data_IF_750290507669
#
_entry.id   IF_750290507669
#
_cell.length_a   1.000
_cell.length_b   1.000
_cell.length_c   1.000
_cell.angle_alpha   90.00
_cell.angle_beta   90.00
_cell.angle_gamma   90.00
#
_symmetry.space_group_name_H-M   'P 1'
#
loop_
_entity.id
_entity.type
_entity.pdbx_description
1 polymer ?
#
# COMPACT_ATOMS: atom_id res chain seq x y z
N UNK A 1 -1.47 -4.11 -22.93
CA UNK A 1 -0.14 -3.44 -23.21
C UNK A 1 0.73 -5.24 -23.18
N UNK A 2 0.97 -5.96 -23.82
CA UNK A 2 2.16 -6.59 -23.89
C UNK A 2 3.42 -6.20 -24.55
N UNK A 3 4.06 -6.32 -23.19
CA UNK A 3 5.56 -6.10 -23.48
C UNK A 3 6.41 -7.53 -23.73
N UNK A 4 6.43 -7.41 -24.76
CA UNK A 4 7.24 -8.68 -25.55
C UNK A 4 8.97 -8.65 -25.17
N UNK A 5 9.05 -9.32 -23.84
CA UNK A 5 10.58 -8.93 -22.99
C UNK A 5 11.23 -10.35 -23.71
N UNK A 6 12.09 -9.70 -24.63
CA UNK A 6 12.98 -10.75 -25.25
C UNK A 6 13.73 -11.63 -23.97
N UNK A 7 13.84 -11.04 -22.67
CA UNK A 7 14.56 -11.62 -21.58
C UNK A 7 13.55 -12.88 -20.99
N UNK A 8 14.35 -13.73 -20.75
CA UNK A 8 13.50 -14.51 -19.28
C UNK A 8 13.34 -13.52 -17.97
N UNK A 9 12.08 -13.96 -17.32
CA UNK A 9 11.89 -13.28 -15.89
C UNK A 9 12.68 -13.02 -14.77
N UNK A 10 13.99 -13.94 -14.92
CA UNK A 10 14.81 -14.30 -13.96
C UNK A 10 16.01 -13.19 -14.62
N UNK A 11 16.49 -13.21 -15.61
CA UNK A 11 17.28 -12.43 -16.00
C UNK A 11 16.83 -10.84 -16.04
N UNK A 12 15.78 -10.68 -16.45
CA UNK A 12 15.29 -9.15 -15.88
C UNK A 12 14.82 -8.80 -14.33
N UNK A 13 14.82 -9.62 -13.51
CA UNK A 13 14.66 -9.44 -12.12
C UNK A 13 16.41 -8.99 -11.82
N UNK A 14 17.15 -10.29 -11.96
CA UNK A 14 18.52 -9.95 -11.38
C UNK A 14 19.06 -8.06 -12.00
N UNK A 15 18.70 -8.56 -13.48
CA UNK A 15 19.17 -6.79 -13.74
C UNK A 15 18.47 -5.88 -12.57
N UNK A 16 17.18 -5.47 -12.95
CA UNK A 16 16.96 -4.56 -11.53
C UNK A 16 16.95 -4.78 -10.62
N UNK A 17 17.54 -5.87 -10.20
CA UNK A 17 17.73 -6.25 -8.62
C UNK A 17 19.30 -5.24 -8.64
N UNK A 18 20.14 -5.59 -9.08
CA UNK A 18 21.41 -4.49 -9.41
C UNK A 18 21.51 -3.02 -9.08
N UNK A 19 20.19 -2.43 -10.11
CA UNK A 19 19.71 -1.13 -10.09
C UNK A 19 19.48 -0.54 -8.85
N UNK A 20 19.03 -1.08 -8.14
CA UNK A 20 18.22 -0.59 -6.89
C UNK A 20 19.10 -0.51 -5.69
N UNK A 21 20.28 -1.13 -5.85
CA UNK A 21 21.33 -1.28 -4.71
C UNK A 21 21.54 -0.01 -3.97
N UNK A 22 21.45 1.34 -4.31
CA UNK A 22 21.90 2.34 -3.85
C UNK A 22 20.51 2.97 -3.18
N UNK A 23 19.46 2.32 -3.71
CA UNK A 23 18.10 2.83 -3.12
C UNK A 23 18.27 1.82 -1.69
N UNK A 24 18.33 0.26 -1.82
CA UNK A 24 18.63 -0.26 -0.73
C UNK A 24 19.06 0.21 0.57
N UNK A 25 20.35 0.50 0.38
CA UNK A 25 21.66 1.07 1.13
C UNK A 25 21.05 2.59 1.92
N UNK A 26 20.15 3.43 1.00
CA UNK A 26 19.43 4.09 2.08
C UNK A 26 18.41 3.61 2.97
N UNK A 27 17.73 2.95 2.19
CA UNK A 27 16.61 2.22 2.94
C UNK A 27 16.96 1.89 4.24
N UNK A 28 18.25 0.88 4.04
CA UNK A 28 18.77 0.52 5.40
C UNK A 28 19.18 1.20 6.18
N UNK A 29 19.84 2.25 5.97
CA UNK A 29 20.22 2.74 7.28
C UNK A 29 18.88 4.19 7.76
N UNK A 30 18.33 4.28 7.03
CA UNK A 30 16.71 5.07 7.79
C UNK A 30 16.57 4.06 8.25
N UNK A 31 16.01 2.55 8.36
CA UNK A 31 15.78 1.35 8.99
C UNK A 31 16.68 1.24 10.51
N UNK A 32 17.79 1.61 10.22
CA UNK A 32 19.02 1.40 11.42
C UNK A 32 18.50 2.29 11.97
N UNK A 33 18.15 3.54 12.11
CA UNK A 33 17.85 4.95 12.98
C UNK A 33 16.60 4.79 13.69
N UNK A 34 15.64 4.20 12.67
CA UNK A 34 14.15 4.17 13.30
C UNK A 34 13.47 2.99 13.41
N UNK A 35 12.91 1.52 13.00
CA UNK A 35 12.53 0.64 12.48
C UNK A 35 13.64 -0.37 11.93
N UNK A 36 14.58 -1.12 12.17
CA UNK A 36 15.57 -1.69 11.50
C UNK A 36 14.87 -3.29 11.48
N UNK A 37 13.64 -3.29 11.89
CA UNK A 37 13.10 -4.83 11.64
C UNK A 37 12.00 -4.83 9.94
N UNK A 38 11.89 -3.54 10.01
CA UNK A 38 11.26 -3.03 8.46
C UNK A 38 12.36 -3.57 7.19
N UNK A 39 13.45 -3.07 7.32
CA UNK A 39 14.71 -3.74 5.89
C UNK A 39 16.00 -3.92 7.05
N UNK A 40 16.50 -5.55 6.86
CA UNK A 40 17.43 -5.90 7.99
C UNK A 40 18.80 -5.48 6.76
N UNK A 41 20.00 -5.84 7.67
CA UNK A 41 20.75 -5.43 6.74
C UNK A 41 21.39 -6.88 5.65
N UNK A 42 22.02 -6.63 4.66
CA UNK A 42 22.42 -7.77 3.49
C UNK A 42 23.05 -8.97 4.46
N UNK A 43 22.63 -10.18 4.25
CA UNK A 43 23.13 -11.29 4.86
C UNK A 43 22.54 -11.90 6.35
N UNK A 44 21.67 -10.60 6.57
CA UNK A 44 20.89 -11.21 7.89
C UNK A 44 20.35 -12.26 8.22
N UNK A 45 20.58 -13.51 8.93
CA UNK A 45 19.88 -14.85 9.07
C UNK A 45 19.49 -14.89 10.41
N UNK A 46 19.15 -16.32 10.50
CA UNK A 46 18.78 -16.60 12.08
C UNK A 46 18.89 -16.34 13.22
N UNK A 47 20.15 -16.27 13.40
CA UNK A 47 21.40 -16.23 13.95
C UNK A 47 21.87 -14.80 14.43
N UNK A 48 21.39 -13.84 13.72
CA UNK A 48 21.87 -12.38 13.81
C UNK A 48 20.90 -11.46 14.39
N UNK A 49 21.31 -10.84 15.42
CA UNK A 49 20.38 -10.05 16.08
C UNK A 49 20.37 -8.31 15.16
N UNK A 50 19.22 -7.70 15.37
CA UNK A 50 18.49 -6.78 15.13
C UNK A 50 19.50 -5.25 15.55
N UNK A 51 19.77 -4.54 15.10
CA UNK A 51 20.72 -2.95 15.74
C UNK A 51 19.42 -2.67 16.54
N UNK A 52 19.55 -2.35 17.86
CA UNK A 52 19.02 -1.33 18.24
C UNK A 52 19.68 0.13 18.46
N UNK A 53 18.54 0.80 17.52
CA UNK A 53 18.90 2.33 17.92
C UNK A 53 19.23 2.97 19.12
N UNK A 54 20.26 3.94 19.50
CA UNK A 54 20.54 4.13 20.78
C UNK A 54 19.87 4.84 20.99
N UNK A 55 18.77 5.68 20.33
CA UNK A 55 17.80 6.49 20.89
C UNK A 55 16.13 6.06 20.37
N UNK A 56 14.82 6.12 20.74
CA UNK A 56 13.44 5.61 20.47
C UNK A 56 12.92 7.25 19.90
N UNK A 57 13.49 7.88 19.41
CA UNK A 57 12.47 9.07 18.83
C UNK A 57 12.46 8.83 17.47
N UNK A 58 13.39 8.25 16.91
CA UNK A 58 12.59 8.30 15.81
C UNK A 58 11.51 6.63 15.24
N UNK A 59 11.75 5.53 15.86
CA UNK A 59 10.65 4.85 15.88
C UNK A 59 9.34 5.26 16.36
N UNK A 60 9.60 5.79 17.68
CA UNK A 60 8.19 6.90 17.83
C UNK A 60 7.98 7.87 16.81
N UNK A 61 8.76 8.57 16.16
CA UNK A 61 7.77 9.77 14.90
C UNK A 61 7.45 8.48 14.02
N UNK A 62 8.18 7.18 13.19
CA UNK A 62 7.69 6.68 11.84
C UNK A 62 6.06 5.54 12.85
N UNK A 63 6.03 5.77 13.99
CA UNK A 63 5.10 4.97 14.15
C UNK A 63 3.99 6.06 14.44
N UNK A 64 3.97 7.23 15.30
CA UNK A 64 2.79 8.25 15.36
C UNK A 64 2.27 8.93 13.52
N UNK A 65 3.36 9.12 13.02
CA UNK A 65 3.17 9.37 11.61
C UNK A 65 2.32 8.71 10.82
N UNK A 66 2.88 7.27 10.73
CA UNK A 66 1.66 5.92 10.05
C UNK A 66 0.62 5.60 10.74
N UNK A 67 0.62 6.39 12.31
CA UNK A 67 -1.10 6.14 12.71
C UNK A 67 -1.80 7.17 12.24
N UNK A 68 -1.05 8.28 12.25
CA UNK A 68 -1.88 9.82 11.82
C UNK A 68 -2.41 9.83 10.08
N UNK A 69 -1.50 8.90 9.75
CA UNK A 69 -2.12 9.09 7.80
C UNK A 69 -2.91 7.61 7.87
N UNK A 70 -2.61 6.45 9.04
CA UNK A 70 -4.05 5.36 8.26
C UNK A 70 -5.05 6.11 9.10
N UNK A 71 -5.39 7.12 10.04
CA UNK A 71 -6.50 7.84 10.34
C UNK A 71 -7.35 8.44 9.30
N UNK A 72 -6.15 9.11 8.69
CA UNK A 72 -6.58 10.11 7.31
C UNK A 72 -7.11 9.13 6.30
N UNK A 73 -6.19 8.42 5.85
CA UNK A 73 -6.48 7.43 4.73
C UNK A 73 -7.69 6.86 4.94
N UNK A 74 -8.06 5.54 6.23
CA UNK A 74 -8.84 4.67 6.76
C UNK A 74 -9.77 5.34 7.61
N UNK A 75 -10.50 6.39 7.66
CA UNK A 75 -11.52 6.39 8.91
C UNK A 75 -11.73 5.44 9.91
N UNK A 76 -12.23 5.21 10.67
CA UNK A 76 -12.93 4.20 11.43
C UNK A 76 -13.96 4.18 11.09
N UNK A 77 -15.33 5.31 11.61
CA UNK A 77 -16.66 5.04 11.33
C UNK A 77 -17.05 6.47 10.59
N UNK A 78 -16.18 6.58 9.30
CA UNK A 78 -16.53 7.38 7.96
C UNK A 78 -16.08 6.73 7.00
N UNK A 79 -17.07 6.59 5.49
CA UNK A 79 -16.88 6.71 4.34
C UNK A 79 -15.43 7.40 4.01
N UNK A 80 -14.54 6.54 3.04
CA UNK A 80 -13.67 7.58 2.66
C UNK A 80 -13.60 7.73 1.39
N UNK A 81 -14.37 6.90 0.66
CA UNK A 81 -14.85 7.15 -0.73
C UNK A 81 -16.32 7.20 -0.64
N UNK A 82 -16.75 7.76 -1.88
CA UNK A 82 -18.00 7.82 -2.60
C UNK A 82 -18.24 7.39 -3.69
N UNK A 83 -19.32 6.42 -4.30
CA UNK A 83 -19.61 6.41 -5.50
C UNK A 83 -21.43 6.98 -6.08
N UNK A 84 -20.53 7.99 -6.93
CA UNK A 84 -21.90 8.45 -7.32
C UNK A 84 -21.60 8.19 -9.05
N UNK A 85 -23.28 8.41 -9.60
CA UNK A 85 -23.55 8.67 -11.05
C UNK A 85 -23.85 10.21 -11.49
N UNK A 86 -23.19 10.48 -12.49
CA UNK A 86 -23.33 12.05 -13.61
C UNK A 86 -25.12 11.62 -13.46
N UNK A 87 -25.56 12.64 -12.19
CA UNK A 87 -26.84 12.91 -12.67
C UNK A 87 -27.98 13.79 -13.71
N UNK A 88 -26.66 14.61 -14.07
CA UNK A 88 -27.04 15.30 -15.19
C UNK A 88 -26.53 14.40 -16.74
N UNK A 89 -26.62 13.49 -16.79
CA UNK A 89 -26.49 12.59 -17.87
C UNK A 89 -27.69 12.02 -17.73
N UNK A 90 -28.10 11.33 -16.77
CA UNK A 90 -29.90 10.66 -16.39
C UNK A 90 -30.63 11.77 -16.94
N UNK A 91 -30.54 12.78 -16.43
CA UNK A 91 -31.62 13.14 -16.62
C UNK A 91 -31.95 14.06 -18.15
N UNK A 92 -31.03 14.29 -18.57
CA UNK A 92 -30.80 14.37 -20.19
C UNK A 92 -31.25 13.22 -21.02
N UNK A 93 -31.09 12.35 -20.56
CA UNK A 93 -31.52 10.64 -21.09
C UNK A 93 -32.78 10.67 -20.33
N UNK A 94 -33.97 11.63 -19.93
CA UNK A 94 -34.66 11.61 -19.66
C UNK A 94 -35.23 10.83 -18.46
N UNK A 95 -34.53 10.13 -17.24
CA UNK A 95 -34.88 9.21 -16.22
C UNK A 95 -35.72 9.95 -15.32
N UNK A 96 -36.28 9.53 -15.13
CA UNK A 96 -37.29 9.59 -13.62
C UNK A 96 -36.91 10.09 -12.66
N UNK A 97 -36.92 10.78 -12.05
CA UNK A 97 -36.34 11.15 -10.71
C UNK A 97 -35.93 9.91 -9.29
N UNK A 98 -37.60 9.28 -9.38
CA UNK A 98 -36.99 7.62 -8.85
C UNK A 98 -35.67 7.16 -8.97
N UNK A 99 -36.00 7.33 -10.40
CA UNK A 99 -34.83 6.04 -10.81
C UNK A 99 -33.19 6.41 -10.36
N UNK A 100 -33.12 8.26 -10.41
CA UNK A 100 -32.32 8.48 -9.84
C UNK A 100 -31.99 8.19 -8.37
N UNK A 101 -33.02 8.15 -7.72
CA UNK A 101 -32.55 8.09 -6.14
C UNK A 101 -32.83 6.55 -5.51
N UNK A 102 -33.46 5.81 -6.95
CA UNK A 102 -32.84 3.98 -6.46
C UNK A 102 -31.40 4.20 -7.02
N UNK A 103 -30.79 4.54 -8.07
CA UNK A 103 -29.62 4.27 -7.83
C UNK A 103 -28.74 4.74 -6.76
N UNK A 104 -29.08 5.92 -6.20
CA UNK A 104 -28.20 6.44 -5.13
C UNK A 104 -27.90 5.66 -4.11
N UNK A 105 -29.32 4.72 -3.80
CA UNK A 105 -29.85 3.89 -2.65
C UNK A 105 -28.84 2.98 -2.94
N UNK A 106 -28.87 2.18 -4.21
CA UNK A 106 -28.03 1.12 -4.74
C UNK A 106 -26.57 1.43 -3.85
N UNK A 107 -26.13 2.30 -4.77
CA UNK A 107 -24.56 2.85 -4.53
C UNK A 107 -24.51 2.79 -3.45
N UNK A 108 -25.21 3.61 -2.38
CA UNK A 108 -25.22 3.07 -0.71
C UNK A 108 -25.02 2.29 -0.45
N UNK A 109 -25.38 1.28 -0.49
CA UNK A 109 -25.67 -0.19 0.02
C UNK A 109 -24.46 -0.78 -0.62
N UNK A 110 -23.65 -0.82 -1.69
CA UNK A 110 -22.22 -0.92 -1.95
C UNK A 110 -21.23 -0.52 -1.54
N UNK A 111 -21.23 1.15 -1.16
CA UNK A 111 -20.19 2.01 -0.22
C UNK A 111 -20.37 0.97 0.76
N UNK A 112 -21.67 0.94 1.82
CA UNK A 112 -21.36 0.11 2.69
C UNK A 112 -21.10 -1.17 3.01
N UNK A 113 -21.36 -2.15 1.96
CA UNK A 113 -20.68 -3.48 2.11
C UNK A 113 -19.36 -3.82 1.63
N UNK A 114 -18.98 -2.82 0.89
CA UNK A 114 -17.33 -2.03 0.66
C UNK A 114 -16.70 -2.01 1.89
N UNK A 115 -16.75 -1.06 3.00
CA UNK A 115 -16.65 -0.43 4.45
C UNK A 115 -16.82 -1.69 5.10
N UNK A 116 -17.81 -2.36 5.12
CA UNK A 116 -17.89 -3.97 6.28
C UNK A 116 -16.66 -4.55 5.82
N UNK A 117 -16.80 -5.33 4.68
CA UNK A 117 -15.42 -5.69 3.91
C UNK A 117 -14.33 -5.22 4.22
N UNK A 118 -13.50 -4.28 4.26
CA UNK A 118 -12.53 -3.59 4.56
C UNK A 118 -12.30 -3.54 6.05
N UNK A 119 -12.98 -3.46 7.09
CA UNK A 119 -13.34 -3.30 8.17
C UNK A 119 -13.38 -5.16 8.73
N UNK A 120 -13.55 -6.20 8.29
CA UNK A 120 -14.12 -7.45 8.42
C UNK A 120 -12.45 -7.76 8.47
N UNK A 121 -11.88 -7.20 7.27
CA UNK A 121 -10.66 -8.49 5.97
C UNK A 121 -9.24 -7.66 6.83
N UNK A 122 -9.16 -7.01 8.28
CA UNK A 122 -7.61 -6.26 8.66
C UNK A 122 -7.14 -5.20 7.44
N UNK A 123 -7.51 -5.10 6.96
CA UNK A 123 -6.88 -4.13 5.67
C UNK A 123 -6.13 -3.08 6.34
N UNK A 124 -6.82 -2.58 7.47
CA UNK A 124 -5.85 -1.40 8.27
C UNK A 124 -4.62 -2.13 8.76
N UNK A 125 -4.17 -3.56 8.95
CA UNK A 125 -3.31 -3.92 10.00
C UNK A 125 -2.17 -3.58 8.71
N UNK A 126 -2.78 -4.37 7.37
CA UNK A 126 -1.73 -4.50 6.40
C UNK A 126 -1.07 -2.70 5.47
N UNK A 127 -2.10 -1.48 5.56
CA UNK A 127 -2.18 -0.56 5.44
C UNK A 127 -1.18 -0.10 6.10
N UNK A 128 -1.50 -0.09 7.87
CA UNK A 128 -0.58 0.76 8.98
C UNK A 128 0.93 0.25 8.34
N UNK A 129 1.25 -1.46 8.26
CA UNK A 129 2.21 -1.71 8.17
C UNK A 129 3.17 -1.09 6.86
N UNK A 130 2.08 -1.32 5.67
CA UNK A 130 2.92 -0.64 4.29
C UNK A 130 3.18 1.26 4.33
N UNK A 131 2.59 1.65 5.29
CA UNK A 131 2.58 3.21 5.88
C UNK A 131 3.97 3.41 6.52
N UNK A 132 4.17 2.21 7.38
CA UNK A 132 5.50 2.32 8.25
C UNK A 132 7.18 1.76 7.12
N UNK A 133 6.70 1.21 6.04
CA UNK A 133 7.75 1.06 5.32
C UNK A 133 7.41 1.97 3.99
N UNK A 134 6.36 2.62 3.87
CA UNK A 134 6.60 3.81 2.58
C UNK A 134 7.19 4.99 3.35
N UNK A 135 7.20 5.43 4.94
CA UNK A 135 7.39 6.29 5.64
C UNK A 135 9.24 5.65 5.19
N UNK A 136 9.58 4.92 5.94
CA UNK A 136 11.23 4.75 6.51
C UNK A 136 12.01 4.27 5.04
N UNK A 137 11.09 3.64 4.24
CA UNK A 137 11.90 2.92 2.59
C UNK A 137 11.77 4.17 1.38
N UNK A 138 10.61 4.92 1.90
CA UNK A 138 9.75 5.97 0.29
C UNK A 138 9.08 4.51 -0.56
N UNK A 139 8.97 3.01 -0.51
CA UNK A 139 7.99 2.23 -1.40
C UNK A 139 7.77 0.98 -0.27
N UNK A 140 6.85 0.62 -0.58
CA UNK A 140 5.81 0.02 -0.55
C UNK A 140 4.87 -1.21 -1.42
N UNK A 141 5.12 -2.38 -1.71
CA UNK A 141 4.03 -3.09 -2.59
C UNK A 141 3.59 -3.74 -1.65
N UNK A 142 1.70 -3.06 -2.05
CA UNK A 142 0.46 -3.61 -1.70
C UNK A 142 0.04 -4.90 -2.59
N UNK A 143 -0.02 -6.19 -1.76
CA UNK A 143 -0.77 -7.14 -3.21
C UNK A 143 -2.23 -7.53 -2.53
N UNK A 144 -3.40 -7.53 -3.25
CA UNK A 144 -4.65 -7.59 -3.05
C UNK A 144 -4.88 -9.09 -3.60
N UNK A 145 -4.83 -10.06 -3.38
CA UNK A 145 -5.21 -11.55 -3.86
C UNK A 145 -6.82 -11.89 -4.28
N UNK A 146 -7.00 -12.31 -4.63
CA UNK A 146 -8.64 -12.20 -4.78
C UNK A 146 -9.36 -13.30 -3.97
N UNK A 147 -8.58 -13.88 -3.08
CA UNK A 147 -8.87 -14.23 -1.90
C UNK A 147 -8.21 -14.54 -0.73
N UNK A 148 -8.70 -14.03 0.22
CA UNK A 148 -7.58 -13.67 1.82
C UNK A 148 -7.17 -12.30 1.85
N UNK A 149 -7.06 -12.00 2.99
CA UNK A 149 -6.64 -10.38 3.24
C UNK A 149 -5.00 -9.94 2.44
N UNK A 150 -5.24 -8.62 2.65
CA UNK A 150 -3.80 -7.83 1.48
C UNK A 150 -2.59 -8.08 2.36
N UNK A 151 -1.53 -8.05 1.51
CA UNK A 151 -0.14 -8.53 1.88
C UNK A 151 0.60 -7.33 1.61
N UNK A 152 1.48 -7.69 2.24
CA UNK A 152 2.73 -5.76 1.90
C UNK A 152 3.58 -6.90 1.83
N UNK A 153 4.49 -6.48 0.95
CA UNK A 153 5.81 -6.67 0.57
C UNK A 153 6.92 -5.22 0.78
N UNK A 154 8.06 -5.75 1.49
CA UNK A 154 9.42 -5.27 1.93
C UNK A 154 9.82 -4.87 0.32
N UNK A 155 10.50 -3.78 0.41
CA UNK A 155 10.83 -3.05 -0.66
C UNK A 155 12.33 -3.97 -1.58
N UNK A 156 12.60 -4.54 -0.60
CA UNK A 156 13.59 -6.43 -0.89
C UNK A 156 13.50 -6.90 -1.29
N UNK A 157 12.06 -7.59 -1.78
CA UNK A 157 10.97 -8.68 -2.06
C UNK A 157 10.62 -8.10 -3.30
N UNK A 158 10.35 -7.54 -3.90
CA UNK A 158 10.23 -7.16 -5.49
C UNK A 158 10.91 -5.86 -5.55
N UNK A 159 11.24 -5.82 -7.30
CA UNK A 159 11.60 -5.14 -8.40
C UNK A 159 11.10 -3.91 -8.87
N UNK A 160 11.04 -3.49 -9.71
CA UNK A 160 10.11 -2.27 -10.56
C UNK A 160 11.04 -1.78 -11.82
N UNK A 161 10.38 -2.12 -13.05
CA UNK A 161 10.72 -1.68 -13.67
C UNK A 161 10.47 -0.33 -14.12
N UNK A 162 11.00 1.28 -14.41
CA UNK A 162 10.12 2.44 -15.04
C UNK A 162 9.94 2.52 -16.47
N UNK A 163 8.96 2.47 -16.95
CA UNK A 163 8.55 2.69 -18.53
C UNK A 163 9.64 4.48 -18.53
N UNK A 164 10.48 4.03 -19.55
CA UNK A 164 11.18 4.88 -20.06
C UNK A 164 10.35 6.07 -21.18
N UNK A 165 9.96 7.24 -20.71
CA UNK A 165 9.21 8.15 -20.89
C UNK A 165 10.27 8.82 -21.43
#
# INVERSE_FOLDING_TARGET
MHYDYKETAEQLYTKLEGNRDSYLQRGRQAAKLTLPYLLTEEGFGTNSRLNTPFQGIGARGVNNLASKLLLALLPPNAPFFRLQVDTNKLQQEGAPEEVVSEIDAALRKVEDTVMNEIASERYRIAVHEALKQLIVTGNALLYMPEEGGMRVFRVDRYVVERDPM
#
